data_IF_727443680071
#
_entry.id   IF_727443680071
#
_cell.length_a   1.000
_cell.length_b   1.000
_cell.length_c   1.000
_cell.angle_alpha   90.00
_cell.angle_beta   90.00
_cell.angle_gamma   90.00
#
_symmetry.space_group_name_H-M   'P 1'
#
loop_
_entity.id
_entity.type
_entity.pdbx_description
1 polymer ?
#
# COMPACT_ATOMS: atom_id res chain seq x y z
N UNK A 1 17.59 -13.71 -7.63
CA UNK A 1 17.22 -14.30 -9.36
C UNK A 1 17.43 -13.45 -10.11
N UNK A 2 18.46 -13.86 -11.09
CA UNK A 2 19.00 -13.24 -12.71
C UNK A 2 18.36 -14.12 -14.06
N UNK A 3 18.11 -12.92 -14.84
CA UNK A 3 17.46 -13.13 -16.29
C UNK A 3 18.28 -14.84 -16.76
N UNK A 4 17.43 -15.48 -17.19
CA UNK A 4 18.14 -16.76 -17.73
C UNK A 4 18.76 -16.44 -19.64
N UNK A 5 19.45 -16.93 -20.21
CA UNK A 5 19.54 -16.61 -21.41
C UNK A 5 18.21 -17.18 -22.30
N UNK A 6 17.57 -17.75 -22.09
CA UNK A 6 16.18 -18.40 -22.46
C UNK A 6 15.25 -17.47 -22.15
N UNK A 7 14.77 -16.97 -21.38
CA UNK A 7 14.03 -15.58 -20.98
C UNK A 7 13.88 -14.87 -21.96
N UNK A 8 12.34 -14.04 -22.00
CA UNK A 8 12.06 -13.78 -23.18
C UNK A 8 12.99 -12.11 -23.36
N UNK A 9 12.98 -11.28 -24.45
CA UNK A 9 13.42 -10.33 -24.30
C UNK A 9 12.41 -9.30 -23.56
N UNK A 10 11.30 -9.12 -23.45
CA UNK A 10 10.45 -8.43 -22.67
C UNK A 10 10.79 -8.81 -21.40
N UNK A 11 10.60 -9.97 -20.56
CA UNK A 11 11.00 -10.52 -19.64
C UNK A 11 12.72 -10.01 -19.24
N UNK A 12 13.38 -10.08 -19.30
CA UNK A 12 15.01 -9.25 -19.52
C UNK A 12 14.35 -8.24 -19.18
N UNK A 13 14.15 -7.06 -20.15
CA UNK A 13 13.95 -5.98 -20.25
C UNK A 13 13.17 -5.69 -18.82
N UNK A 14 12.76 -6.26 -18.41
CA UNK A 14 11.88 -5.67 -17.30
C UNK A 14 12.63 -6.17 -15.66
N UNK A 15 13.37 -6.99 -15.76
CA UNK A 15 14.51 -7.64 -14.67
C UNK A 15 15.58 -6.62 -14.87
N UNK A 16 15.70 -5.94 -16.14
CA UNK A 16 16.88 -5.01 -16.14
C UNK A 16 16.74 -3.51 -15.24
N UNK A 17 15.19 -3.33 -16.08
CA UNK A 17 14.61 -1.81 -15.19
C UNK A 17 13.89 -2.39 -13.19
N UNK A 18 14.24 -3.17 -12.90
CA UNK A 18 13.34 -4.07 -11.77
C UNK A 18 13.43 -2.62 -10.62
N UNK A 19 14.17 -1.89 -10.67
CA UNK A 19 13.50 -0.65 -9.68
C UNK A 19 13.18 0.21 -9.99
N UNK A 20 12.72 0.33 -10.95
CA UNK A 20 11.76 0.99 -12.13
C UNK A 20 10.32 0.48 -11.76
N UNK A 21 10.69 -0.30 -11.83
CA UNK A 21 9.37 -1.46 -11.52
C UNK A 21 8.61 -1.26 -10.12
N UNK A 22 9.70 -1.35 -8.99
CA UNK A 22 9.53 -1.56 -7.99
C UNK A 22 8.66 0.35 -7.30
N UNK A 23 9.54 0.85 -8.36
CA UNK A 23 8.98 2.49 -7.88
C UNK A 23 7.36 2.52 -8.32
N UNK A 24 7.11 1.42 -9.26
CA UNK A 24 5.86 1.41 -9.73
C UNK A 24 4.58 0.54 -9.14
N UNK A 25 5.46 -0.02 -8.43
CA UNK A 25 4.71 -1.31 -7.66
C UNK A 25 4.00 -0.66 -6.26
N UNK A 26 2.76 -0.77 -6.07
CA UNK A 26 1.78 -0.90 -5.10
C UNK A 26 2.12 -2.18 -3.99
N UNK A 27 2.17 -1.81 -2.78
CA UNK A 27 2.51 -2.73 -1.56
C UNK A 27 0.83 -3.41 -1.74
N UNK A 28 0.91 -4.93 -1.65
CA UNK A 28 -0.06 -5.73 -0.95
C UNK A 28 -0.30 -5.86 0.31
N UNK A 29 -1.62 -4.78 0.50
CA UNK A 29 -1.92 -5.71 1.76
C UNK A 29 -2.66 -6.82 2.31
N UNK A 30 -1.36 -7.28 3.13
CA UNK A 30 -2.34 -8.50 3.89
C UNK A 30 -2.28 -7.37 4.86
N UNK A 31 -2.25 -8.74 6.65
CA UNK A 31 -2.99 -7.94 7.57
C UNK A 31 -2.45 -6.71 8.08
N UNK A 32 -2.05 -5.78 7.27
CA UNK A 32 -1.71 -4.40 7.41
C UNK A 32 -0.43 -4.20 8.48
N UNK A 33 -0.22 -5.00 9.39
CA UNK A 33 0.33 -4.71 10.56
C UNK A 33 1.75 -4.02 10.29
N UNK A 34 2.58 -4.56 9.05
CA UNK A 34 4.10 -4.25 9.06
C UNK A 34 3.75 -2.79 7.82
N UNK A 35 2.50 -2.37 7.68
CA UNK A 35 2.47 -1.69 6.57
C UNK A 35 2.19 -0.43 7.02
N UNK A 36 4.01 0.45 6.90
CA UNK A 36 3.76 2.18 7.74
C UNK A 36 2.61 3.19 6.97
N UNK A 37 1.72 3.43 7.02
CA UNK A 37 0.46 4.19 6.22
C UNK A 37 0.91 5.23 5.51
N UNK A 38 2.33 6.00 6.01
CA UNK A 38 3.64 7.01 5.09
C UNK A 38 4.15 6.70 4.49
N UNK A 39 4.78 6.04 4.90
CA UNK A 39 6.52 5.47 4.46
C UNK A 39 6.41 4.33 3.01
N UNK A 40 5.58 3.61 3.23
CA UNK A 40 4.65 2.24 2.62
C UNK A 40 4.02 2.73 0.88
N UNK A 41 4.35 2.39 -0.50
CA UNK A 41 3.97 3.12 -1.39
C UNK A 41 2.01 1.75 -1.54
N UNK A 42 1.16 2.13 -0.63
CA UNK A 42 -0.27 0.86 -0.41
C UNK A 42 -1.40 1.65 -0.91
N UNK A 43 -1.67 2.77 -1.78
CA UNK A 43 -2.58 3.39 -2.10
C UNK A 43 -2.93 3.56 -3.81
N UNK A 44 -2.72 2.38 -4.63
CA UNK A 44 -3.06 2.16 -5.96
C UNK A 44 -3.63 3.62 -6.54
N UNK A 45 -4.85 4.26 -6.00
CA UNK A 45 -5.11 5.25 -7.12
C UNK A 45 -4.64 6.62 -6.79
N UNK A 46 -3.38 6.74 -5.88
CA UNK A 46 -2.86 7.82 -5.81
C UNK A 46 -1.55 7.96 -6.20
N UNK A 47 -1.57 9.27 -6.76
CA UNK A 47 0.36 9.35 -7.18
C UNK A 47 1.32 9.24 -6.21
N UNK A 48 1.89 8.62 -6.37
CA UNK A 48 2.96 7.53 -5.59
C UNK A 48 2.74 7.18 -4.90
N UNK A 49 1.33 6.27 -4.90
CA UNK A 49 0.79 4.99 -4.06
C UNK A 49 0.59 5.56 -2.52
N UNK A 50 0.58 6.95 -2.28
CA UNK A 50 0.70 7.73 -0.71
C UNK A 50 -0.47 8.17 -0.85
N UNK A 51 -1.17 8.07 0.71
CA UNK A 51 -1.79 8.95 1.23
C UNK A 51 -1.25 10.40 1.55
N UNK A 52 -2.04 11.20 1.31
CA UNK A 52 -1.97 12.36 1.63
C UNK A 52 -2.35 12.49 3.35
N UNK A 53 -2.11 13.49 4.36
CA UNK A 53 -2.19 13.29 5.38
C UNK A 53 -3.54 14.74 5.64
N UNK A 54 -3.93 14.84 6.71
CA UNK A 54 -5.32 16.05 6.82
C UNK A 54 -4.44 17.00 6.97
N UNK A 55 -3.73 17.26 7.71
CA UNK A 55 -2.71 17.71 7.98
C UNK A 55 -1.12 17.46 8.89
N UNK A 56 -0.01 18.64 8.63
CA UNK A 56 1.33 18.20 9.12
C UNK A 56 1.49 17.72 10.40
N UNK A 57 0.32 17.51 11.46
CA UNK A 57 0.99 16.82 12.62
C UNK A 57 0.66 15.21 12.07
N UNK A 58 -0.37 14.90 11.61
CA UNK A 58 -0.39 13.45 11.38
C UNK A 58 0.64 12.83 10.48
N UNK A 59 1.85 12.99 9.96
CA UNK A 59 2.88 12.92 9.23
C UNK A 59 3.90 12.00 10.25
N UNK A 60 3.70 12.75 11.37
CA UNK A 60 4.84 12.47 12.37
C UNK A 60 4.21 11.04 13.45
N UNK A 61 2.49 10.46 12.94
CA UNK A 61 2.13 9.49 13.31
C UNK A 61 2.51 8.20 13.28
N UNK A 62 3.59 7.14 13.88
CA UNK A 62 3.78 5.63 13.37
C UNK A 62 2.51 5.03 13.41
N UNK A 63 2.00 4.64 12.48
CA UNK A 63 0.78 4.13 12.19
C UNK A 63 1.13 3.43 10.97
N UNK A 64 0.00 2.08 11.33
CA UNK A 64 0.03 1.14 10.34
C UNK A 64 -1.18 0.97 9.54
N UNK A 65 -1.22 0.41 8.28
CA UNK A 65 -2.80 -0.30 7.86
C UNK A 65 -3.82 -0.40 8.64
N UNK A 66 -3.22 -1.53 9.89
CA UNK A 66 -3.98 -2.43 10.20
C UNK A 66 -4.70 -1.22 11.62
N UNK A 67 -4.15 -0.17 11.72
CA UNK A 67 -4.64 0.58 12.89
C UNK A 67 -5.70 1.68 11.73
N UNK A 68 -5.57 1.29 10.84
CA UNK A 68 -6.93 2.10 10.27
C UNK A 68 -8.48 0.95 10.25
N UNK A 69 -8.26 -0.19 10.70
CA UNK A 69 -9.32 -0.81 10.52
C UNK A 69 -9.93 -1.19 12.21
N UNK A 70 -11.16 -1.12 11.68
CA UNK A 70 -12.20 -1.20 13.12
C UNK A 70 -11.96 -2.52 13.44
N UNK A 71 -13.16 -2.70 14.90
CA UNK A 71 -12.71 -4.02 15.37
C UNK A 71 -14.13 -5.50 14.33
N UNK A 72 -14.76 -4.30 13.56
CA UNK A 72 -15.22 -5.17 12.81
C UNK A 72 -14.91 -6.05 11.31
N UNK A 73 -13.79 -4.81 11.53
CA UNK A 73 -13.22 -5.89 10.20
C UNK A 73 -13.41 -4.67 9.10
N UNK A 74 -13.77 -3.55 9.06
CA UNK A 74 -13.82 -2.54 8.08
C UNK A 74 -12.93 -1.70 8.20
N UNK A 75 -12.77 -0.78 7.68
CA UNK A 75 -12.14 0.69 7.26
C UNK A 75 -12.72 1.86 8.72
N UNK A 76 -11.93 1.97 9.42
CA UNK A 76 -12.60 3.24 10.28
C UNK A 76 -12.64 4.25 10.06
N UNK A 77 -13.90 4.90 9.01
CA UNK A 77 -14.29 5.57 8.41
C UNK A 77 -13.77 7.10 9.23
N UNK A 78 -14.53 7.25 10.44
CA UNK A 78 -13.90 7.92 11.45
C UNK A 78 -12.74 8.25 11.81
N UNK A 79 -11.76 7.42 11.72
CA UNK A 79 -10.59 7.39 11.74
C UNK A 79 -9.52 8.07 10.30
N UNK A 80 -9.94 7.32 9.34
CA UNK A 80 -9.55 7.86 8.16
C UNK A 80 -9.78 9.38 7.99
N UNK A 81 -10.88 9.76 8.19
CA UNK A 81 -11.60 11.15 8.10
C UNK A 81 -10.72 12.42 9.08
N UNK A 82 -9.95 11.77 10.34
CA UNK A 82 -8.83 12.47 11.22
C UNK A 82 -7.43 12.31 10.66
N UNK A 83 -7.15 11.46 9.90
CA UNK A 83 -5.58 11.23 9.40
C UNK A 83 -5.65 11.95 7.74
N UNK A 84 -6.21 11.34 7.14
CA UNK A 84 -6.50 11.71 5.71
C UNK A 84 -6.89 12.75 5.20
N UNK A 85 -6.81 13.28 4.17
CA UNK A 85 -7.26 14.05 3.45
C UNK A 85 -8.60 13.55 2.50
N UNK A 86 -9.37 14.38 2.12
CA UNK A 86 -10.68 13.74 1.44
C UNK A 86 -10.13 12.69 0.25
N UNK A 87 -9.19 12.85 -0.75
CA UNK A 87 -8.49 12.21 -1.83
C UNK A 87 -8.47 10.97 -1.26
N UNK A 88 -7.52 11.07 -0.30
CA UNK A 88 -7.03 10.00 -0.17
C UNK A 88 -8.16 8.90 0.45
N UNK A 89 -8.83 9.36 1.39
CA UNK A 89 -9.87 8.51 1.62
C UNK A 89 -11.17 8.15 0.76
N UNK A 90 -11.40 8.67 0.03
CA UNK A 90 -11.44 8.28 -1.32
C UNK A 90 -11.28 6.84 -1.63
N UNK A 91 -9.94 7.18 -2.03
CA UNK A 91 -8.85 6.68 -2.72
C UNK A 91 -8.61 5.05 -1.99
N UNK A 92 -8.27 4.91 -0.71
CA UNK A 92 -8.50 3.95 0.60
C UNK A 92 -9.71 3.26 0.69
N UNK A 93 -11.06 3.88 0.39
CA UNK A 93 -12.26 3.16 0.62
C UNK A 93 -12.53 2.07 -0.44
N UNK A 94 -11.97 2.58 -2.16
CA UNK A 94 -12.16 1.85 -2.86
C UNK A 94 -11.41 0.41 -2.59
N UNK A 95 -10.44 0.37 -1.34
CA UNK A 95 -9.47 -0.79 -0.99
C UNK A 95 -10.24 -1.67 -0.19
N UNK A 96 -10.40 -3.19 -0.83
CA UNK A 96 -10.82 -3.99 -0.03
C UNK A 96 -10.37 -4.62 1.38
N UNK A 97 -10.87 -4.05 2.41
CA UNK A 97 -10.03 -4.13 3.54
C UNK A 97 -9.51 -5.83 3.77
N UNK A 98 -8.32 -5.78 4.33
CA UNK A 98 -7.52 -7.16 4.34
C UNK A 98 -7.81 -7.84 5.51
N UNK A 99 -8.07 -8.71 4.66
CA UNK A 99 -8.92 -10.09 5.44
C UNK A 99 -7.69 -10.81 6.63
N UNK A 100 -7.96 -10.95 7.64
CA UNK A 100 -7.09 -11.64 9.10
C UNK A 100 -6.61 -12.98 8.56
N UNK A 101 -6.70 -13.50 7.96
CA UNK A 101 -6.55 -14.82 7.54
C UNK A 101 -5.80 -15.32 6.38
N UNK A 102 -5.03 -13.88 6.10
CA UNK A 102 -4.03 -14.12 4.90
C UNK A 102 -2.80 -14.10 4.94
N UNK A 103 -2.55 -15.14 5.43
CA UNK A 103 -0.95 -15.46 5.57
C UNK A 103 -0.35 -14.60 4.45
N UNK A 104 0.92 -14.17 4.67
CA UNK A 104 1.62 -13.11 3.41
C UNK A 104 2.50 -14.49 2.82
N UNK A 105 1.65 -15.27 1.84
CA UNK A 105 2.66 -15.94 0.77
C UNK A 105 2.73 -15.28 -0.15
N UNK A 106 4.41 -15.18 -0.32
CA UNK A 106 4.80 -14.76 -2.24
C UNK A 106 4.76 -15.82 -2.80
N UNK A 107 3.70 -15.28 -4.03
CA UNK A 107 4.02 -16.26 -5.19
C UNK A 107 5.33 -15.86 -5.79
#
# INVERSE_FOLDING_TARGET
MQANPSDSLAWKSILANRNIVELGACKRIGNGRSLNIWRDPWVPLLIGFKPHPKDSLQCHRDLTVADLVADDGNWDITKLNVVFNLESVEAILKIPVPSTESVTGWF
#
